data_IF_834588427989
#
_entry.id   IF_834588427989
#
_cell.length_a   1.000
_cell.length_b   1.000
_cell.length_c   1.000
_cell.angle_alpha   90.00
_cell.angle_beta   90.00
_cell.angle_gamma   90.00
#
_symmetry.space_group_name_H-M   'P 1'
#
loop_
_entity.id
_entity.type
_entity.pdbx_description
1 polymer ?
#
# COMPACT_ATOMS: atom_id res chain seq x y z
N UNK A 1 -12.09 26.93 -3.12
CA UNK A 1 -12.70 25.61 -3.16
C UNK A 1 -13.19 25.76 -1.88
N UNK A 2 -14.57 25.80 -1.44
CA UNK A 2 -14.93 25.42 -0.60
C UNK A 2 -15.07 24.45 0.59
N UNK A 3 -14.39 24.40 1.84
CA UNK A 3 -14.21 22.94 2.66
C UNK A 3 -15.27 22.51 2.99
N UNK A 4 -15.73 21.97 1.73
CA UNK A 4 -16.95 20.88 2.42
C UNK A 4 -17.17 19.48 3.05
N UNK A 5 -15.91 19.46 3.51
CA UNK A 5 -16.20 18.33 4.58
C UNK A 5 -14.64 18.81 5.81
N UNK A 6 -15.30 19.31 6.32
CA UNK A 6 -13.50 19.77 7.86
C UNK A 6 -13.01 18.40 7.81
N UNK A 7 -13.91 17.53 8.63
CA UNK A 7 -13.39 16.38 9.44
C UNK A 7 -12.30 15.01 8.44
N UNK A 8 -12.19 15.60 7.22
CA UNK A 8 -11.67 14.52 5.92
C UNK A 8 -10.37 14.36 6.04
N UNK A 9 -9.75 15.87 6.61
CA UNK A 9 -8.45 16.27 6.80
C UNK A 9 -7.66 15.91 8.68
N UNK A 10 -9.19 16.11 9.23
CA UNK A 10 -8.88 15.40 10.35
C UNK A 10 -8.02 14.00 10.90
N UNK A 11 -6.74 14.29 11.87
CA UNK A 11 -6.25 13.09 12.05
C UNK A 11 -6.75 12.19 12.47
N UNK A 12 -6.88 10.52 12.40
CA UNK A 12 -7.48 9.83 12.93
C UNK A 12 -6.61 8.66 13.54
N UNK A 13 -7.03 8.29 14.72
CA UNK A 13 -5.90 7.46 15.54
C UNK A 13 -6.58 5.89 15.68
N UNK A 14 -6.18 5.50 14.63
CA UNK A 14 -6.73 3.77 14.59
C UNK A 14 -6.65 2.57 16.25
N UNK A 15 -7.66 1.22 16.22
CA UNK A 15 -7.68 0.71 17.38
C UNK A 15 -6.53 -0.02 17.56
N UNK A 16 -5.72 0.10 16.51
CA UNK A 16 -4.05 -0.29 16.92
C UNK A 16 -2.59 0.66 17.05
N UNK A 17 -3.47 2.10 17.54
CA UNK A 17 -2.51 3.05 17.78
C UNK A 17 -1.52 4.04 17.05
N UNK A 18 -1.80 3.38 15.76
CA UNK A 18 -1.38 4.32 14.54
C UNK A 18 -2.18 5.45 14.21
N UNK A 19 -1.58 6.58 14.57
CA UNK A 19 -2.40 7.96 14.15
C UNK A 19 -2.33 8.04 12.45
N UNK A 20 -3.26 8.43 11.66
CA UNK A 20 -3.44 9.19 10.32
C UNK A 20 -3.52 10.13 10.13
N UNK A 21 -2.78 10.94 9.78
CA UNK A 21 -2.75 12.52 9.33
C UNK A 21 -3.90 12.82 8.25
N UNK A 22 -4.95 12.47 8.08
CA UNK A 22 -6.16 12.78 7.48
C UNK A 22 -7.11 10.92 7.32
N UNK A 23 -8.17 11.55 6.64
CA UNK A 23 -8.92 9.72 6.06
C UNK A 23 -8.92 9.87 4.81
N UNK A 24 -8.21 10.22 4.39
CA UNK A 24 -7.94 9.78 2.68
C UNK A 24 -6.88 8.19 2.80
N UNK A 25 -7.40 7.50 2.43
CA UNK A 25 -6.53 6.28 2.11
C UNK A 25 -6.89 6.12 0.75
N UNK A 26 -6.15 5.22 -0.15
CA UNK A 26 -5.88 4.98 -1.23
C UNK A 26 -6.08 3.58 -1.46
N UNK A 27 -7.39 3.43 -2.53
CA UNK A 27 -7.95 1.99 -2.46
C UNK A 27 -7.11 0.92 -3.14
N UNK A 28 -7.20 -0.82 -2.72
CA UNK A 28 -5.91 -1.40 -3.10
C UNK A 28 -6.70 -1.53 -4.72
N UNK A 29 -5.29 -1.11 -5.64
CA UNK A 29 -5.67 -0.74 -7.37
C UNK A 29 -4.30 -2.16 -7.61
N UNK A 30 -5.02 -2.90 -8.53
CA UNK A 30 -4.22 -3.90 -8.99
C UNK A 30 -3.54 -3.08 -10.18
N UNK A 31 -2.06 -2.71 -10.75
CA UNK A 31 -1.35 -2.48 -11.82
C UNK A 31 -0.87 -3.59 -12.34
N UNK A 32 -1.13 -4.65 -12.14
CA UNK A 32 -0.56 -5.87 -12.95
C UNK A 32 1.24 -5.08 -13.26
N UNK A 33 1.87 -4.49 -13.05
CA UNK A 33 2.70 -4.39 -13.00
C UNK A 33 4.04 -5.13 -12.30
N UNK A 34 3.73 -6.41 -11.58
CA UNK A 34 4.95 -7.00 -11.05
C UNK A 34 5.83 -8.01 -11.94
N UNK A 35 7.18 -8.37 -11.86
CA UNK A 35 7.53 -9.57 -12.40
C UNK A 35 7.05 -10.51 -12.86
N UNK A 36 7.71 -11.43 -13.83
CA UNK A 36 7.21 -12.96 -14.12
C UNK A 36 7.37 -13.69 -12.36
N UNK A 37 8.27 -13.55 -11.85
CA UNK A 37 8.57 -14.48 -10.55
C UNK A 37 8.15 -13.67 -9.41
N UNK A 38 7.05 -12.46 -9.65
CA UNK A 38 6.22 -12.09 -7.92
C UNK A 38 7.11 -11.00 -7.77
N UNK A 39 8.60 -10.06 -8.35
CA UNK A 39 9.39 -9.17 -7.79
C UNK A 39 8.41 -7.95 -7.88
N UNK A 40 9.00 -7.07 -7.10
CA UNK A 40 8.48 -5.52 -7.44
C UNK A 40 9.09 -4.95 -8.15
N UNK A 41 8.46 -4.29 -9.50
CA UNK A 41 9.74 -3.12 -10.28
C UNK A 41 9.57 -1.71 -9.80
N UNK A 42 10.58 -1.39 -10.28
CA UNK A 42 10.66 -0.05 -10.61
C UNK A 42 9.75 0.75 -10.26
N UNK A 43 9.11 1.07 -11.53
CA UNK A 43 7.77 1.33 -11.90
C UNK A 43 6.95 1.70 -10.63
N UNK A 44 6.44 0.29 -10.34
CA UNK A 44 5.79 0.12 -8.68
C UNK A 44 5.72 0.71 -7.92
N UNK A 45 7.68 0.74 -7.56
CA UNK A 45 7.45 1.37 -6.15
C UNK A 45 7.49 3.44 -6.47
N UNK A 46 7.71 3.76 -8.19
CA UNK A 46 7.47 5.23 -8.52
C UNK A 46 5.93 5.35 -8.26
N UNK A 47 5.35 4.41 -8.80
CA UNK A 47 4.00 4.55 -9.00
C UNK A 47 3.17 4.91 -7.14
N UNK A 48 3.89 4.14 -5.98
CA UNK A 48 3.39 4.70 -4.98
C UNK A 48 3.66 5.91 -4.37
N UNK A 49 5.19 5.55 -5.04
CA UNK A 49 5.49 6.97 -4.37
C UNK A 49 5.01 8.58 -4.88
N UNK A 50 4.54 8.43 -6.00
CA UNK A 50 3.79 9.46 -6.14
C UNK A 50 2.51 9.91 -5.51
N UNK A 51 1.97 9.08 -5.00
CA UNK A 51 0.92 9.37 -4.75
C UNK A 51 0.57 8.58 -2.96
N UNK A 52 1.94 9.29 -2.06
CA UNK A 52 2.09 8.79 -1.12
C UNK A 52 2.40 10.41 -0.63
N UNK A 53 2.25 11.25 -1.29
CA UNK A 53 2.29 12.62 -0.38
C UNK A 53 0.88 12.87 0.20
N UNK A 54 0.09 13.24 -0.18
CA UNK A 54 -1.51 13.49 0.11
C UNK A 54 -2.03 12.67 1.21
N UNK A 55 -1.85 11.14 0.91
CA UNK A 55 -2.71 10.42 0.99
C UNK A 55 -2.25 9.66 2.80
N UNK A 56 -2.89 9.62 3.48
CA UNK A 56 -2.38 9.25 5.43
C UNK A 56 -2.21 7.75 5.08
N UNK A 57 -2.73 6.87 4.51
CA UNK A 57 -2.21 5.46 4.05
C UNK A 57 -2.63 4.93 2.59
N UNK A 58 -1.89 3.99 1.74
CA UNK A 58 -2.30 3.62 0.76
C UNK A 58 -2.29 2.33 1.03
N UNK A 59 -3.57 1.59 0.23
CA UNK A 59 -3.64 -0.11 0.16
C UNK A 59 -3.02 -0.16 -0.83
N UNK A 60 -2.34 -1.54 -0.64
CA UNK A 60 -1.02 -1.78 -1.86
C UNK A 60 -2.21 -2.55 -2.72
N UNK A 61 -1.70 -3.51 -4.22
CA UNK A 61 -2.35 -4.34 -4.66
C UNK A 61 -2.40 -5.47 -4.06
N UNK A 62 -3.40 -6.42 -4.66
CA UNK A 62 -3.02 -7.71 -4.28
C UNK A 62 -1.51 -8.51 -4.63
N UNK A 63 -1.31 -9.08 -3.69
CA UNK A 63 -0.20 -9.80 -3.20
C UNK A 63 -0.68 -11.12 -2.73
N UNK A 64 0.05 -12.12 -3.48
CA UNK A 64 0.15 -13.42 -3.12
C UNK A 64 0.33 -13.70 -2.07
N UNK A 65 0.51 -14.65 -1.00
CA UNK A 65 1.27 -15.01 0.21
C UNK A 65 1.71 -16.55 -0.45
N UNK A 66 1.33 -17.31 -0.84
CA UNK A 66 1.98 -18.57 -1.52
C UNK A 66 2.96 -18.58 -2.75
N UNK A 67 3.26 -19.57 -3.15
CA UNK A 67 3.63 -19.47 -4.89
C UNK A 67 2.92 -19.77 -5.90
N UNK A 68 1.53 -20.19 -5.12
CA UNK A 68 0.25 -21.27 -5.66
C UNK A 68 -0.96 -20.29 -5.85
N UNK A 69 -0.71 -19.08 -5.46
CA UNK A 69 -1.60 -17.93 -5.30
C UNK A 69 -1.83 -16.70 -6.15
N UNK A 70 -0.76 -17.17 -7.22
CA UNK A 70 -0.59 -15.78 -8.19
C UNK A 70 -2.39 -15.60 -8.63
N UNK A 71 -2.95 -14.64 -8.61
CA UNK A 71 -4.15 -14.73 -9.21
C UNK A 71 -4.35 -14.08 -11.11
N UNK A 72 -2.79 -13.80 -11.37
CA UNK A 72 -2.55 -12.78 -12.53
C UNK A 72 -1.08 -13.52 -12.74
N UNK A 73 -0.78 -14.45 -13.63
CA UNK A 73 0.15 -14.94 -14.17
C UNK A 73 1.06 -14.60 -14.62
N UNK A 74 2.44 -13.96 -14.30
CA UNK A 74 3.47 -13.47 -14.80
C UNK A 74 3.36 -11.24 -14.10
N UNK A 75 2.30 -11.37 -13.79
CA UNK A 75 1.90 -9.86 -13.38
C UNK A 75 1.65 -9.76 -11.85
N UNK A 76 1.48 -10.89 -10.90
CA UNK A 76 0.92 -10.39 -9.59
C UNK A 76 2.45 -10.39 -8.99
N UNK A 77 2.51 -9.84 -7.34
CA UNK A 77 3.49 -9.25 -6.95
C UNK A 77 3.67 -10.48 -5.55
N UNK A 78 4.49 -10.58 -5.21
CA UNK A 78 4.72 -11.77 -3.98
C UNK A 78 4.81 -10.79 -2.86
N UNK A 79 4.11 -11.23 -1.47
CA UNK A 79 4.28 -10.30 -0.38
C UNK A 79 5.66 -10.48 0.29
N UNK A 80 6.60 -11.51 0.07
CA UNK A 80 8.06 -11.33 0.09
C UNK A 80 8.61 -10.45 -0.31
N UNK A 81 8.98 -10.21 -1.67
CA UNK A 81 9.15 -8.72 -2.39
C UNK A 81 8.80 -7.63 -1.82
N UNK A 82 7.25 -7.53 -1.62
CA UNK A 82 6.74 -6.04 -1.34
C UNK A 82 7.29 -6.03 -0.08
N UNK A 83 7.32 -6.76 0.98
CA UNK A 83 8.57 -6.74 2.51
C UNK A 83 9.98 -6.28 2.16
N UNK A 84 10.66 -6.61 1.29
CA UNK A 84 11.91 -6.21 0.99
C UNK A 84 12.28 -5.18 0.71
N UNK A 85 11.56 -4.77 -0.51
CA UNK A 85 11.94 -3.95 -1.22
C UNK A 85 11.40 -2.46 -1.30
N UNK A 86 9.85 -2.57 -1.05
CA UNK A 86 9.13 -1.34 -0.64
C UNK A 86 9.32 -0.70 0.82
N UNK A 87 9.61 -1.76 1.67
CA UNK A 87 10.10 -1.11 3.13
C UNK A 87 11.64 -0.66 3.15
N UNK A 88 12.75 -0.83 2.57
CA UNK A 88 13.80 -1.01 2.47
C UNK A 88 14.00 0.85 1.28
N UNK A 89 13.13 0.99 0.42
CA UNK A 89 13.57 1.64 -0.49
C UNK A 89 12.72 3.17 -0.35
N UNK A 90 11.54 2.79 0.45
CA UNK A 90 10.66 4.24 0.73
C UNK A 90 10.79 4.82 2.35
N UNK A 91 11.46 5.51 2.32
CA UNK A 91 12.02 6.08 3.92
C UNK A 91 10.48 7.04 4.63
N UNK A 92 9.30 7.07 3.28
CA UNK A 92 8.52 7.73 3.55
C UNK A 92 6.99 6.61 4.22
N UNK A 93 7.40 4.84 3.71
CA UNK A 93 6.68 4.26 3.97
C UNK A 93 6.52 3.80 5.70
N UNK A 94 5.92 3.71 6.27
CA UNK A 94 5.84 3.25 7.66
C UNK A 94 4.90 1.77 7.90
N UNK A 95 5.71 1.17 8.49
CA UNK A 95 4.94 0.06 9.11
C UNK A 95 3.60 0.13 9.90
N UNK A 96 2.29 0.06 9.58
CA UNK A 96 1.43 0.36 10.29
C UNK A 96 0.30 -1.21 9.39
N UNK A 97 -0.04 -1.98 10.70
CA UNK A 97 -1.22 -3.30 10.37
C UNK A 97 -1.37 -4.26 8.97
N UNK A 98 -1.11 -5.40 9.23
CA UNK A 98 -1.08 -6.01 8.35
C UNK A 98 -2.18 -7.27 8.82
N UNK A 99 -2.95 -7.10 7.93
CA UNK A 99 -4.46 -7.80 8.01
C UNK A 99 -4.34 -9.28 7.07
N UNK A 100 -4.15 -10.72 7.43
CA UNK A 100 -3.69 -11.56 6.49
C UNK A 100 -5.04 -12.23 5.72
N UNK A 101 -5.72 -11.46 6.16
CA UNK A 101 -7.42 -12.29 5.70
C UNK A 101 -7.44 -11.66 4.32
N UNK A 102 -7.40 -11.87 3.24
CA UNK A 102 -7.55 -11.67 1.95
C UNK A 102 -7.17 -10.35 1.29
N UNK A 103 -5.79 -10.70 0.89
CA UNK A 103 -4.72 -10.04 0.26
C UNK A 103 -5.06 -8.09 0.34
N UNK A 104 -4.88 -7.79 1.23
CA UNK A 104 -5.11 -6.30 1.81
C UNK A 104 -3.86 -6.37 2.65
N UNK A 105 -2.92 -5.49 2.18
CA UNK A 105 -1.65 -4.44 2.98
C UNK A 105 -2.19 -3.01 2.58
N UNK A 106 -2.29 -2.75 3.53
CA UNK A 106 -2.38 -0.97 4.18
C UNK A 106 -0.54 -0.76 4.65
N UNK A 107 -0.04 0.41 4.18
CA UNK A 107 1.24 1.15 4.31
C UNK A 107 0.55 2.87 5.08
N UNK A 108 0.96 2.62 6.22
CA UNK A 108 0.55 4.10 6.46
C UNK A 108 1.87 4.94 5.83
N UNK A 109 1.37 6.06 5.34
CA UNK A 109 2.29 7.33 5.07
C UNK A 109 2.53 8.56 6.04
N UNK A 110 3.74 8.60 6.87
CA UNK A 110 3.89 9.78 7.50
C UNK A 110 3.97 11.15 6.92
#
# INVERSE_FOLDING_TARGET
MTNCNPQLLDPLTLPCGTTLKNRLVMAPMTTCAGFHEGSVTRELVEYYRQRAGDAAAIIVECAFVEDNGPAFPGRSVSIKTVKSTVWQTSPVLSKSAVQKQFCKFIMAVE
#
